data_IF_989107267505
#
_entry.id   IF_989107267505
#
_cell.length_a   1.000
_cell.length_b   1.000
_cell.length_c   1.000
_cell.angle_alpha   90.00
_cell.angle_beta   90.00
_cell.angle_gamma   90.00
#
_symmetry.space_group_name_H-M   'P 1'
#
loop_
_entity.id
_entity.type
_entity.pdbx_description
1 polymer ?
#
# COMPACT_ATOMS: atom_id res chain seq x y z
N UNK A 1 -6.90 7.52 13.85
CA UNK A 1 -6.16 7.07 12.59
C UNK A 1 -6.84 6.08 11.91
N UNK A 2 -6.67 6.71 10.72
CA UNK A 2 -7.27 5.90 9.22
C UNK A 2 -6.08 5.39 8.83
N UNK A 3 -6.31 3.89 7.96
CA UNK A 3 -5.46 2.93 7.69
C UNK A 3 -6.14 2.51 6.31
N UNK A 4 -5.68 2.48 5.15
CA UNK A 4 -6.14 1.83 3.84
C UNK A 4 -5.01 2.23 2.82
N UNK A 5 -5.09 0.95 2.30
CA UNK A 5 -4.09 0.39 1.17
C UNK A 5 -4.27 -0.62 0.09
N UNK A 6 -4.42 0.02 -1.01
CA UNK A 6 -4.81 -1.16 -2.19
C UNK A 6 -3.75 -0.81 -3.18
N UNK A 7 -3.37 -2.05 -3.74
CA UNK A 7 -2.26 -2.73 -5.11
C UNK A 7 -3.03 -3.64 -5.38
N UNK A 8 -3.38 -3.32 -6.64
CA UNK A 8 -4.25 -4.72 -7.43
C UNK A 8 -3.87 -4.02 -9.26
N UNK A 9 -4.10 -5.23 -10.05
CA UNK A 9 -4.25 -4.81 -11.73
C UNK A 9 -4.67 -6.27 -12.32
N UNK A 10 -5.03 -6.45 -13.30
CA UNK A 10 -5.28 -7.39 -14.38
C UNK A 10 -4.85 -8.77 -13.89
N UNK A 11 -3.46 -8.84 -13.83
CA UNK A 11 -2.50 -10.19 -14.01
C UNK A 11 -1.86 -9.90 -12.67
N UNK A 12 -1.22 -9.24 -11.86
CA UNK A 12 -0.85 -8.97 -10.94
C UNK A 12 -0.97 -9.47 -9.04
N UNK A 13 -0.20 -9.59 -8.43
CA UNK A 13 -0.72 -9.38 -6.93
C UNK A 13 -1.27 -8.50 -6.56
N UNK A 14 -2.52 -8.54 -6.02
CA UNK A 14 -3.12 -7.69 -5.39
C UNK A 14 -3.54 -8.09 -3.83
N UNK A 15 -3.51 -6.57 -3.20
CA UNK A 15 -3.44 -6.49 -2.07
C UNK A 15 -4.40 -5.66 -1.17
N UNK A 16 -5.88 -5.64 -0.76
CA UNK A 16 -6.41 -4.96 -0.31
C UNK A 16 -6.37 -4.65 1.30
N UNK A 17 -5.88 -3.65 2.06
CA UNK A 17 -5.95 -3.89 3.20
C UNK A 17 -6.98 -2.38 4.03
N UNK A 18 -7.37 -2.40 5.07
CA UNK A 18 -8.22 -1.29 5.98
C UNK A 18 -8.32 -1.67 7.36
N UNK A 19 -8.26 -0.53 7.86
CA UNK A 19 -8.21 -0.64 9.51
C UNK A 19 -9.96 0.02 9.96
N UNK A 20 -10.31 -1.24 10.82
CA UNK A 20 -11.47 -1.11 10.87
C UNK A 20 -11.83 -2.29 12.40
N UNK A 21 -12.10 -0.99 13.37
CA UNK A 21 -12.33 -1.20 14.97
C UNK A 21 -10.65 -1.57 15.63
N UNK A 22 -9.71 -0.54 14.96
CA UNK A 22 -8.20 -1.25 15.49
C UNK A 22 -8.08 -2.58 15.02
N UNK A 23 -8.19 -3.21 14.22
CA UNK A 23 -7.97 -5.08 13.62
C UNK A 23 -7.85 -3.83 11.81
N UNK A 24 -6.46 -4.29 11.27
CA UNK A 24 -6.71 -4.48 10.30
C UNK A 24 -7.30 -5.95 9.66
N UNK A 25 -8.07 -5.41 8.52
CA UNK A 25 -8.61 -6.48 7.46
C UNK A 25 -7.77 -6.60 6.27
N UNK A 26 -7.94 -7.55 5.73
CA UNK A 26 -6.54 -7.55 4.24
C UNK A 26 -7.34 -8.85 3.18
N UNK A 27 -7.24 -8.62 1.99
CA UNK A 27 -7.33 -9.66 1.48
C UNK A 27 -6.24 -9.20 0.14
N UNK A 28 -6.08 -10.96 -0.01
CA UNK A 28 -4.78 -11.09 -0.67
C UNK A 28 -5.15 -12.20 -1.61
N UNK A 29 -4.34 -11.40 -2.94
CA UNK A 29 -4.23 -12.47 -4.27
C UNK A 29 -3.19 -12.43 -4.90
N UNK A 30 -2.27 -13.46 -5.03
CA UNK A 30 -1.10 -13.79 -5.94
C UNK A 30 -1.36 -13.38 -7.35
N UNK A 31 -2.37 -13.67 -7.84
CA UNK A 31 -2.67 -13.70 -9.13
C UNK A 31 -3.93 -12.84 -9.91
N UNK A 32 -4.09 -12.28 -9.33
CA UNK A 32 -5.52 -11.29 -9.49
C UNK A 32 -6.70 -11.90 -9.52
N UNK A 33 -6.82 -13.59 -8.81
CA UNK A 33 -8.25 -13.60 -7.98
C UNK A 33 -8.29 -13.38 -6.71
N UNK A 34 -8.98 -12.32 -6.64
CA UNK A 34 -9.22 -12.53 -5.13
C UNK A 34 -10.38 -13.86 -4.59
N UNK A 35 -9.58 -14.11 -3.34
CA UNK A 35 -10.82 -15.74 -3.24
C UNK A 35 -11.91 -15.00 -2.62
N UNK A 36 -12.42 -13.31 -1.54
CA UNK A 36 -13.18 -13.18 -1.12
C UNK A 36 -12.85 -13.57 0.06
N UNK A 37 -12.16 -14.01 0.03
CA UNK A 37 -11.06 -14.84 1.65
C UNK A 37 -10.69 -13.40 2.71
N UNK A 38 -11.62 -12.61 3.40
CA UNK A 38 -11.33 -11.44 4.25
C UNK A 38 -10.63 -12.03 5.43
N UNK A 39 -9.32 -11.91 5.65
CA UNK A 39 -8.33 -12.34 6.83
C UNK A 39 -7.96 -10.96 7.81
N UNK A 40 -7.57 -11.32 8.94
CA UNK A 40 -7.54 -10.46 9.95
C UNK A 40 -6.18 -10.27 10.42
N UNK A 41 -5.66 -8.92 10.70
CA UNK A 41 -4.26 -8.95 10.98
C UNK A 41 -4.40 -8.39 12.40
N UNK A 42 -4.04 -8.79 13.60
CA UNK A 42 -4.32 -7.51 15.01
C UNK A 42 -2.45 -7.30 14.97
N UNK A 43 -1.85 -6.36 14.38
CA UNK A 43 -0.47 -5.75 14.71
C UNK A 43 -0.10 -5.36 15.99
N UNK A 44 0.90 -5.73 16.84
CA UNK A 44 0.75 -5.09 18.04
C UNK A 44 1.59 -3.81 18.28
N UNK A 45 1.30 -2.49 18.94
CA UNK A 45 1.92 -1.91 18.97
C UNK A 45 2.92 -1.09 18.37
N UNK A 46 4.52 -2.07 18.81
CA UNK A 46 5.50 -2.16 17.93
C UNK A 46 5.49 -2.58 16.86
N UNK A 47 4.73 -3.53 16.39
CA UNK A 47 5.03 -3.49 14.66
C UNK A 47 4.32 -2.15 14.02
N UNK A 48 2.92 -1.35 14.59
CA UNK A 48 3.13 0.00 14.15
C UNK A 48 4.07 0.60 13.86
N UNK A 49 4.39 0.59 15.14
CA UNK A 49 5.58 2.06 14.93
C UNK A 49 6.89 1.60 14.40
N UNK A 50 7.23 0.00 14.09
CA UNK A 50 8.09 -0.20 13.04
C UNK A 50 7.46 0.58 11.87
N UNK A 51 6.46 -0.30 11.16
CA UNK A 51 5.56 0.63 9.79
C UNK A 51 5.62 2.35 9.77
N UNK A 52 5.15 2.93 10.90
CA UNK A 52 5.66 4.17 10.73
C UNK A 52 6.64 4.58 10.39
N UNK A 53 7.87 4.20 11.59
CA UNK A 53 9.20 4.53 10.99
C UNK A 53 9.14 4.44 9.62
N UNK A 54 8.94 3.45 8.77
CA UNK A 54 9.41 2.94 7.38
C UNK A 54 8.91 3.79 6.70
N UNK A 55 7.58 4.47 6.93
CA UNK A 55 6.87 5.33 5.91
C UNK A 55 7.70 6.69 5.98
N UNK A 56 8.02 7.34 7.30
CA UNK A 56 8.38 8.12 7.89
C UNK A 56 9.78 8.64 7.26
N UNK A 57 10.94 7.50 6.93
CA UNK A 57 12.05 7.26 6.64
C UNK A 57 11.94 7.44 4.71
N UNK A 58 10.86 6.84 4.52
CA UNK A 58 10.39 6.64 3.22
C UNK A 58 9.86 8.04 2.47
N UNK A 59 9.65 9.26 3.33
CA UNK A 59 9.62 10.50 3.18
C UNK A 59 7.43 10.62 2.65
N UNK A 60 6.69 9.55 2.83
CA UNK A 60 5.48 9.17 2.67
C UNK A 60 4.81 10.36 2.39
N UNK A 61 4.93 11.16 3.76
CA UNK A 61 4.62 12.29 3.12
C UNK A 61 4.44 13.76 2.52
N UNK A 62 5.39 13.76 1.86
CA UNK A 62 6.03 14.18 0.63
C UNK A 62 5.60 13.39 -0.58
N UNK A 63 5.09 12.68 -0.69
CA UNK A 63 4.49 11.81 -1.64
C UNK A 63 4.05 12.69 -2.54
N UNK A 64 3.79 13.07 -4.07
CA UNK A 64 2.53 13.73 -4.78
C UNK A 64 1.33 13.13 -4.81
N UNK A 65 0.29 13.81 -4.17
CA UNK A 65 -1.02 13.04 -4.00
C UNK A 65 -1.50 12.20 -5.57
N UNK A 66 -1.04 12.45 -6.93
CA UNK A 66 -1.22 11.61 -7.51
C UNK A 66 -0.31 11.17 -8.78
N UNK A 67 0.08 9.95 -9.29
CA UNK A 67 1.16 9.44 -10.05
C UNK A 67 0.50 8.96 -11.15
N UNK A 68 0.33 10.02 -12.08
CA UNK A 68 -0.33 9.09 -13.62
C UNK A 68 0.95 8.38 -14.25
N UNK A 69 0.62 7.85 -15.71
CA UNK A 69 1.41 7.18 -16.41
C UNK A 69 0.60 7.69 -18.00
N UNK A 70 1.23 8.19 -18.78
CA UNK A 70 0.75 8.30 -19.84
C UNK A 70 0.67 7.20 -20.43
N UNK A 71 1.28 5.87 -20.05
CA UNK A 71 0.91 4.51 -20.96
C UNK A 71 -0.20 4.02 -20.24
N UNK A 72 -1.33 4.14 -19.22
CA UNK A 72 -2.67 3.92 -18.53
C UNK A 72 -3.47 3.12 -19.45
N UNK A 73 -3.46 2.55 -20.77
CA UNK A 73 -4.27 1.94 -21.28
C UNK A 73 -4.82 1.06 -21.17
N UNK A 74 -4.24 -0.16 -21.20
CA UNK A 74 -4.64 -1.48 -21.08
C UNK A 74 -3.82 -1.80 -19.88
N UNK A 75 -4.26 -2.98 -19.06
CA UNK A 75 -3.27 -3.41 -18.10
C UNK A 75 -2.81 -2.55 -16.96
N UNK A 76 -2.88 -1.47 -16.48
CA UNK A 76 -2.45 -1.04 -15.29
C UNK A 76 -2.39 -1.26 -14.21
N UNK A 77 -1.60 -1.50 -13.28
CA UNK A 77 -1.88 -1.90 -11.60
C UNK A 77 -2.11 -0.35 -11.05
N UNK A 78 -3.10 -0.60 -10.69
CA UNK A 78 -3.86 0.89 -9.57
C UNK A 78 -3.22 0.46 -8.07
N UNK A 79 -3.03 1.57 -7.37
CA UNK A 79 -2.35 1.36 -6.19
C UNK A 79 -2.98 2.75 -5.92
N UNK A 80 -3.37 2.64 -4.08
CA UNK A 80 -4.15 3.50 -3.33
C UNK A 80 -3.73 3.57 -1.58
N UNK A 81 -2.95 4.58 -1.46
CA UNK A 81 -2.88 4.83 0.35
C UNK A 81 -3.71 6.12 0.41
N UNK A 82 -4.43 5.77 1.54
CA UNK A 82 -4.98 6.59 2.56
C UNK A 82 -4.22 6.35 4.33
N UNK A 83 -3.33 6.99 4.14
CA UNK A 83 -2.96 6.52 6.12
C UNK A 83 -3.13 8.14 6.91
N UNK A 84 -3.15 7.92 8.03
CA UNK A 84 -3.00 9.47 9.06
C UNK A 84 -1.60 8.90 10.18
N UNK A 85 -0.88 9.66 9.86
CA UNK A 85 0.45 9.86 10.34
C UNK A 85 0.70 11.00 11.11
N UNK A 86 1.02 10.98 12.34
CA UNK A 86 1.15 12.07 13.53
C UNK A 86 -0.27 13.46 13.42
N UNK A 87 -1.37 12.82 12.98
CA UNK A 87 -2.68 14.01 12.82
C UNK A 87 -2.69 14.12 11.34
N UNK A 88 -1.53 14.41 10.40
CA UNK A 88 -1.34 13.90 8.61
C UNK A 88 -2.37 13.25 8.51
N UNK A 89 -3.57 13.62 7.50
CA UNK A 89 -3.91 12.87 6.62
C UNK A 89 -3.17 12.45 5.01
N UNK A 90 -2.87 11.64 4.96
CA UNK A 90 -2.35 11.38 4.08
C UNK A 90 -2.90 10.45 2.77
N UNK A 91 -3.42 10.94 1.74
CA UNK A 91 -4.32 10.50 0.39
C UNK A 91 -3.12 10.44 -0.75
N UNK A 92 -2.93 9.40 -1.19
CA UNK A 92 -1.98 9.24 -2.23
C UNK A 92 -2.65 8.18 -2.81
N UNK A 93 -2.17 8.17 -4.41
CA UNK A 93 -2.57 7.29 -5.60
C UNK A 93 -1.99 6.57 -6.33
N UNK A 94 -1.72 6.11 -7.17
CA UNK A 94 -1.16 5.77 -8.88
C UNK A 94 -1.54 4.72 -9.69
N UNK A 95 -1.17 5.08 -11.16
CA UNK A 95 -1.27 3.75 -12.02
C UNK A 95 0.15 4.02 -12.97
N UNK A 96 0.48 2.82 -12.45
CA UNK A 96 1.52 2.46 -13.16
C UNK A 96 2.75 3.63 -13.08
N UNK A 97 2.62 4.59 -12.01
CA UNK A 97 3.44 5.54 -11.41
C UNK A 97 3.94 5.39 -10.04
N UNK A 98 5.40 5.49 -9.54
CA UNK A 98 5.37 5.24 -8.42
C UNK A 98 6.33 6.65 -8.40
N UNK A 99 6.46 6.58 -6.14
CA UNK A 99 7.06 7.40 -5.98
C UNK A 99 8.37 7.47 -6.41
N UNK A 100 9.28 8.26 -6.99
CA UNK A 100 10.66 7.98 -7.09
C UNK A 100 11.20 7.37 -8.49
N UNK A 101 10.56 7.28 -8.93
CA UNK A 101 10.42 6.25 -10.04
C UNK A 101 10.10 7.47 -11.87
N UNK A 102 10.86 7.11 -13.04
CA UNK A 102 10.80 7.81 -13.96
C UNK A 102 10.21 6.79 -15.01
N UNK A 103 9.45 5.96 -14.59
CA UNK A 103 8.41 5.29 -15.67
C UNK A 103 7.22 4.37 -14.82
N UNK A 104 7.45 2.90 -15.79
CA UNK A 104 6.26 2.01 -15.06
C UNK A 104 6.70 1.06 -14.40
N UNK A 105 8.36 0.99 -14.06
CA UNK A 105 8.84 0.43 -13.17
C UNK A 105 8.61 0.50 -11.76
N UNK A 106 7.94 -0.12 -10.66
CA UNK A 106 7.75 0.18 -9.31
C UNK A 106 9.22 0.20 -8.76
N UNK A 107 9.58 1.50 -8.28
CA UNK A 107 10.22 2.03 -7.34
C UNK A 107 10.91 1.50 -6.23
N UNK A 108 12.06 1.91 -5.78
CA UNK A 108 12.96 0.58 -4.54
C UNK A 108 12.07 1.05 -3.06
N UNK A 109 11.78 2.85 -3.21
CA UNK A 109 10.72 3.47 -1.92
C UNK A 109 9.36 2.79 -1.97
N UNK A 110 8.83 2.40 -2.86
CA UNK A 110 7.47 2.28 -3.34
C UNK A 110 7.18 0.52 -2.87
N UNK A 111 8.47 -0.44 -3.45
CA UNK A 111 8.91 -1.51 -2.73
C UNK A 111 9.12 -1.93 -1.70
N UNK A 112 10.07 -0.74 -0.99
CA UNK A 112 10.04 -1.09 0.41
C UNK A 112 8.54 -0.61 0.82
N UNK A 113 7.70 0.23 1.17
CA UNK A 113 6.71 0.89 1.65
C UNK A 113 5.98 -0.32 1.33
N UNK A 114 5.84 -1.12 0.26
CA UNK A 114 5.02 -2.41 0.46
C UNK A 114 5.22 -3.81 0.92
N UNK A 115 6.40 -3.89 1.31
CA UNK A 115 6.94 -5.22 2.42
C UNK A 115 6.65 -4.54 3.46
N UNK A 116 6.84 -3.33 4.17
CA UNK A 116 6.08 -2.69 5.08
C UNK A 116 4.66 -2.64 5.63
N UNK A 117 4.11 -3.10 4.48
CA UNK A 117 2.51 -3.15 4.54
C UNK A 117 2.38 -4.76 4.59
N UNK A 118 3.04 -5.29 3.84
CA UNK A 118 2.98 -6.46 3.68
C UNK A 118 3.28 -7.53 5.00
N UNK A 119 4.09 -6.81 6.19
CA UNK A 119 5.23 -7.07 7.37
C UNK A 119 3.94 -7.13 8.08
N UNK A 120 3.25 -5.78 8.03
CA UNK A 120 1.87 -5.08 9.25
C UNK A 120 0.99 -5.93 8.99
N UNK A 121 0.54 -6.97 7.84
CA UNK A 121 -0.43 -8.03 7.64
C UNK A 121 -0.42 -9.14 8.24
N UNK A 122 1.10 -9.43 8.60
CA UNK A 122 1.72 -10.96 8.80
C UNK A 122 1.69 -11.84 7.79
N UNK A 123 2.15 -11.11 6.44
CA UNK A 123 1.89 -12.07 5.03
C UNK A 123 3.91 -12.40 4.30
N UNK A 124 4.77 -11.32 5.45
CA UNK A 124 6.14 -11.57 5.13
C UNK A 124 6.64 -11.15 6.50
N UNK A 125 7.73 -11.76 7.11
CA UNK A 125 8.29 -11.46 8.25
C UNK A 125 9.05 -10.18 7.99
#
# INVERSE_FOLDING_TARGET
GAFEFYLGGSAGPSLYVRLVGGRLLYEWAANGSYSGAVMEAAPTPEEWARFRETADRLGVREWEPQYLSAHSCCDVTYWYLKMELDGQKIVVQGSDAYPASTGPNVSKEFREFFRAVKNLVGLEP
#
